data_IF_301907848941
#
_entry.id   IF_301907848941
#
_cell.length_a   1.000
_cell.length_b   1.000
_cell.length_c   1.000
_cell.angle_alpha   90.00
_cell.angle_beta   90.00
_cell.angle_gamma   90.00
#
_symmetry.space_group_name_H-M   'P 1'
#
loop_
_entity.id
_entity.type
_entity.pdbx_description
1 polymer ?
#
# COMPACT_ATOMS: atom_id res chain seq x y z
N UNK A 1 12.67 8.49 3.61
CA UNK A 1 12.17 7.59 5.12
C UNK A 1 10.76 8.42 5.16
N UNK A 2 10.11 7.71 5.57
CA UNK A 2 8.47 7.96 5.86
C UNK A 2 8.38 9.33 6.67
N UNK A 3 7.84 10.09 6.41
CA UNK A 3 7.27 10.93 7.37
C UNK A 3 5.94 10.96 7.87
N UNK A 4 5.40 9.92 7.81
CA UNK A 4 3.97 10.39 7.70
C UNK A 4 3.32 9.80 9.52
N UNK A 5 4.57 9.25 10.04
CA UNK A 5 4.87 9.06 11.38
C UNK A 5 5.13 9.67 12.75
N UNK A 6 5.80 10.96 11.77
CA UNK A 6 5.95 11.75 12.58
C UNK A 6 5.31 12.32 13.42
N UNK A 7 5.62 13.01 15.03
CA UNK A 7 4.61 13.99 15.71
C UNK A 7 3.87 15.05 15.46
N UNK A 8 3.11 15.47 15.68
CA UNK A 8 2.76 17.07 15.11
C UNK A 8 3.24 18.18 15.78
N UNK A 9 3.87 17.85 16.90
CA UNK A 9 4.75 18.60 17.79
C UNK A 9 6.08 18.55 17.39
N UNK A 10 7.00 17.67 16.51
CA UNK A 10 7.83 18.07 15.69
C UNK A 10 7.71 18.69 14.27
N UNK A 11 6.65 19.02 13.99
CA UNK A 11 6.07 19.93 12.96
C UNK A 11 6.28 21.56 12.83
N UNK A 12 6.22 22.04 12.02
CA UNK A 12 6.11 23.81 11.95
C UNK A 12 5.11 24.01 12.12
N UNK A 13 4.39 23.68 13.08
CA UNK A 13 3.28 24.22 13.08
C UNK A 13 3.04 25.25 14.24
N UNK A 14 2.23 26.44 14.37
CA UNK A 14 2.18 27.26 15.83
C UNK A 14 1.74 26.71 16.94
N UNK A 15 1.86 26.64 18.13
CA UNK A 15 1.56 25.73 19.34
C UNK A 15 -0.18 25.95 19.41
N UNK A 16 -0.93 26.70 18.98
CA UNK A 16 -2.25 26.98 18.59
C UNK A 16 -3.07 25.65 17.51
N UNK A 17 -2.19 25.56 16.62
CA UNK A 17 -2.76 25.02 15.88
C UNK A 17 -2.21 23.37 16.03
N UNK A 18 -1.34 23.23 16.52
CA UNK A 18 -0.58 21.85 16.83
C UNK A 18 -1.82 21.38 18.47
N UNK A 19 -1.90 22.46 19.31
CA UNK A 19 -2.68 21.63 20.40
C UNK A 19 -4.09 21.82 20.13
N UNK A 20 -4.90 22.24 19.00
CA UNK A 20 -5.52 22.40 18.19
C UNK A 20 -6.42 20.83 17.66
N UNK A 21 -5.25 20.44 17.42
CA UNK A 21 -4.98 18.98 15.79
C UNK A 21 -4.83 17.71 17.38
N UNK A 22 -4.18 17.84 18.39
CA UNK A 22 -4.09 17.14 19.57
C UNK A 22 -5.13 16.82 20.12
N UNK A 23 -5.82 17.79 20.73
CA UNK A 23 -7.19 18.11 21.57
C UNK A 23 -8.17 17.34 20.62
N UNK A 24 -7.79 16.98 19.68
CA UNK A 24 -9.04 16.80 18.21
C UNK A 24 -8.76 14.92 17.93
N UNK A 25 -7.42 14.91 18.59
CA UNK A 25 -7.04 12.95 18.38
C UNK A 25 -6.10 13.01 17.42
N UNK A 26 -5.50 14.31 16.65
CA UNK A 26 -4.75 14.00 15.74
C UNK A 26 -3.32 14.13 16.18
N UNK A 27 -2.68 12.97 16.13
CA UNK A 27 -1.19 12.90 16.54
C UNK A 27 0.01 13.09 16.18
N UNK A 28 0.44 12.65 13.86
CA UNK A 28 0.92 12.20 13.60
C UNK A 28 0.31 13.15 12.16
N UNK A 29 1.80 13.01 11.44
CA UNK A 29 1.27 13.87 9.55
C UNK A 29 0.48 12.57 9.34
N UNK A 30 0.41 11.61 8.84
CA UNK A 30 -0.65 9.98 8.56
C UNK A 30 -2.04 10.81 9.19
N UNK A 31 -2.44 10.90 10.42
CA UNK A 31 -3.44 11.08 10.58
C UNK A 31 -4.16 12.32 10.02
N UNK A 32 -3.73 13.80 10.16
CA UNK A 32 -4.02 14.75 9.15
C UNK A 32 -4.43 14.59 7.77
N UNK A 33 -2.74 13.81 7.14
CA UNK A 33 -3.15 13.34 5.71
C UNK A 33 -4.62 12.75 5.03
N UNK A 34 -4.95 12.06 5.96
CA UNK A 34 -6.01 10.64 5.53
C UNK A 34 -7.48 11.47 6.01
N UNK A 35 -7.41 12.68 7.04
CA UNK A 35 -8.72 13.30 7.46
C UNK A 35 -9.40 13.87 6.12
N UNK A 36 -10.30 13.92 6.07
CA UNK A 36 -10.82 15.27 5.12
C UNK A 36 -10.83 16.77 5.74
N UNK A 37 -10.62 17.21 4.37
CA UNK A 37 -10.67 18.83 4.67
C UNK A 37 -11.78 19.27 5.66
N UNK A 38 -13.18 18.57 5.26
CA UNK A 38 -13.99 19.37 6.32
C UNK A 38 -14.09 19.21 7.72
N UNK A 39 -13.49 17.88 8.00
CA UNK A 39 -13.40 17.27 9.51
C UNK A 39 -12.39 18.05 9.84
N UNK A 40 -11.26 18.59 9.49
CA UNK A 40 -10.26 19.29 9.83
C UNK A 40 -10.83 21.27 10.31
N UNK A 41 -11.35 21.30 9.67
CA UNK A 41 -12.73 22.67 9.45
C UNK A 41 -13.12 22.64 10.74
N UNK A 42 -14.48 21.81 10.94
CA UNK A 42 -14.92 21.70 11.91
C UNK A 42 -13.99 21.62 13.41
N UNK A 43 -12.74 21.47 13.49
CA UNK A 43 -12.17 21.42 14.56
C UNK A 43 -11.73 22.86 15.26
N UNK A 44 -12.57 22.90 16.97
CA UNK A 44 -13.04 23.88 17.36
C UNK A 44 -11.42 24.94 17.77
N UNK A 45 -11.64 26.03 17.45
CA UNK A 45 -10.19 26.52 17.41
C UNK A 45 -9.08 26.88 16.37
N UNK A 46 -9.46 26.42 15.23
CA UNK A 46 -8.97 26.14 14.00
C UNK A 46 -9.77 27.23 13.30
N UNK A 47 -8.98 28.33 12.83
CA UNK A 47 -9.38 29.39 11.42
C UNK A 47 -8.94 28.99 9.84
N UNK A 48 -9.52 29.82 9.31
CA UNK A 48 -8.90 30.13 7.67
C UNK A 48 -7.08 29.80 7.55
N UNK A 49 -6.52 31.10 8.69
CA UNK A 49 -5.12 31.08 8.58
C UNK A 49 -4.64 29.51 9.18
N UNK A 50 -5.56 28.60 9.98
CA UNK A 50 -4.53 27.75 10.70
C UNK A 50 -4.78 26.40 9.65
N UNK A 51 -5.93 26.68 8.99
CA UNK A 51 -5.66 25.87 7.95
C UNK A 51 -5.25 25.42 6.82
N UNK A 52 -4.98 26.65 6.38
CA UNK A 52 -3.63 27.22 4.98
C UNK A 52 -2.33 26.75 5.66
N UNK A 53 -1.96 27.08 7.30
CA UNK A 53 -1.10 26.43 7.68
C UNK A 53 -0.50 24.89 7.83
N UNK A 54 -2.05 24.28 8.12
CA UNK A 54 -1.46 22.77 8.57
C UNK A 54 -1.45 22.52 6.95
N UNK A 55 -2.30 23.10 5.67
CA UNK A 55 -2.07 22.67 4.31
C UNK A 55 -0.49 22.91 3.97
N UNK A 56 0.18 23.76 4.30
CA UNK A 56 1.90 24.28 3.75
C UNK A 56 2.48 23.64 4.32
N UNK A 57 2.23 22.87 5.83
CA UNK A 57 2.92 21.84 6.19
C UNK A 57 2.86 20.48 5.85
N UNK A 58 2.16 19.94 5.39
CA UNK A 58 1.63 18.87 4.70
C UNK A 58 2.20 18.68 3.26
N UNK A 59 1.88 19.90 2.74
CA UNK A 59 2.55 20.14 1.26
C UNK A 59 4.11 20.19 1.40
N UNK A 60 4.81 20.58 2.34
CA UNK A 60 6.28 20.98 2.37
C UNK A 60 6.68 18.99 2.43
N UNK A 61 6.19 18.36 3.18
CA UNK A 61 6.52 17.09 3.85
C UNK A 61 5.97 16.12 2.20
N UNK A 62 5.44 17.13 0.88
CA UNK A 62 5.55 15.99 0.24
C UNK A 62 3.80 15.15 -0.21
N UNK A 63 2.71 16.24 1.11
CA UNK A 63 1.76 15.00 1.26
C UNK A 63 0.67 16.30 1.21
N UNK A 64 -0.76 15.80 0.42
CA UNK A 64 -1.75 16.80 0.49
C UNK A 64 -3.00 16.29 1.86
N UNK A 65 -4.42 16.91 1.91
CA UNK A 65 -5.45 16.55 2.29
C UNK A 65 -6.11 15.42 1.30
N UNK A 66 -7.20 14.37 2.29
CA UNK A 66 -7.97 13.60 1.69
C UNK A 66 -7.05 12.48 1.03
N UNK A 67 -5.81 12.17 1.58
CA UNK A 67 -5.17 11.19 0.74
C UNK A 67 -5.78 9.83 1.25
N UNK A 68 -5.47 8.61 0.93
CA UNK A 68 -6.06 7.48 0.88
C UNK A 68 -4.59 6.47 1.37
N UNK A 69 -4.26 6.98 2.48
CA UNK A 69 -2.79 6.19 2.90
C UNK A 69 -3.36 4.65 3.04
N UNK A 70 -2.97 3.51 2.27
CA UNK A 70 -3.31 2.28 2.45
C UNK A 70 -2.59 2.38 3.90
N UNK A 71 -3.12 1.53 4.81
CA UNK A 71 -2.14 1.07 6.45
C UNK A 71 -1.13 0.16 6.09
N UNK A 72 -0.26 1.18 6.31
CA UNK A 72 1.37 -0.38 5.64
C UNK A 72 1.62 -0.99 6.77
N UNK A 73 1.32 -1.14 7.64
CA UNK A 73 1.01 -2.57 8.57
C UNK A 73 0.78 -3.66 8.10
N UNK A 74 0.00 -3.98 8.00
CA UNK A 74 -1.43 -5.07 7.38
C UNK A 74 -1.54 -5.55 6.08
N UNK A 75 -1.10 -4.52 5.03
CA UNK A 75 -0.88 -4.73 3.85
C UNK A 75 0.22 -5.15 3.62
N UNK A 76 1.20 -5.15 3.63
CA UNK A 76 2.38 -5.68 2.85
C UNK A 76 2.57 -7.18 3.78
N UNK A 77 2.02 -7.47 4.69
CA UNK A 77 2.00 -8.89 4.74
C UNK A 77 1.15 -9.95 4.08
N UNK A 78 -0.17 -8.87 3.50
CA UNK A 78 -1.00 -9.40 2.70
C UNK A 78 -0.55 -9.45 1.27
N UNK A 79 0.39 -8.49 0.85
CA UNK A 79 1.24 -8.53 -0.52
C UNK A 79 2.49 -9.98 -0.39
N UNK A 80 3.34 -10.06 0.83
CA UNK A 80 3.82 -11.20 1.27
C UNK A 80 3.30 -12.13 0.53
N UNK A 81 2.30 -12.62 1.52
CA UNK A 81 1.28 -13.75 1.08
C UNK A 81 1.11 -13.83 -0.12
N UNK A 82 0.48 -13.20 -0.93
CA UNK A 82 0.31 -13.10 -1.98
C UNK A 82 1.62 -13.39 -3.11
N UNK A 83 2.38 -12.77 -2.93
CA UNK A 83 4.06 -13.10 -3.32
C UNK A 83 4.33 -14.67 -3.22
N UNK A 84 4.27 -15.16 -1.71
CA UNK A 84 4.60 -16.15 -1.50
C UNK A 84 3.96 -17.64 -2.80
N UNK A 85 2.36 -17.72 -2.61
CA UNK A 85 1.37 -17.79 -3.30
C UNK A 85 1.34 -17.99 -4.78
N UNK A 86 2.13 -16.66 -5.41
CA UNK A 86 2.20 -16.54 -6.71
C UNK A 86 3.57 -17.81 -6.89
N UNK A 87 4.39 -17.62 -6.47
CA UNK A 87 5.64 -18.16 -6.47
C UNK A 87 5.71 -19.72 -6.40
N UNK A 88 4.83 -20.14 -5.49
CA UNK A 88 4.21 -21.56 -5.16
C UNK A 88 3.37 -21.98 -6.63
N UNK A 89 2.89 -21.37 -6.93
CA UNK A 89 1.77 -21.88 -8.60
C UNK A 89 2.40 -21.88 -9.58
N UNK A 90 3.81 -21.13 -9.56
CA UNK A 90 4.45 -20.84 -10.75
C UNK A 90 5.42 -22.41 -11.02
N UNK A 91 6.04 -23.29 -9.66
CA UNK A 91 6.62 -23.91 -9.67
C UNK A 91 5.64 -25.46 -9.42
N UNK A 92 4.12 -25.27 -9.41
CA UNK A 92 3.48 -26.26 -9.41
C UNK A 92 3.10 -26.13 -11.04
N UNK A 93 3.13 -25.27 -11.69
CA UNK A 93 2.83 -24.95 -13.21
C UNK A 93 4.34 -25.44 -13.67
N UNK A 94 5.49 -25.44 -13.52
CA UNK A 94 6.75 -25.80 -14.27
C UNK A 94 6.73 -27.86 -14.31
N UNK A 95 6.42 -27.97 -13.09
CA UNK A 95 6.25 -28.98 -12.62
C UNK A 95 5.23 -30.55 -13.74
N UNK A 96 3.90 -28.92 -14.26
CA UNK A 96 3.02 -29.68 -14.60
C UNK A 96 3.42 -29.78 -16.20
N UNK A 97 3.96 -28.51 -16.99
CA UNK A 97 4.48 -28.99 -18.07
C UNK A 97 5.32 -29.32 -18.57
N UNK A 98 6.23 -29.88 -17.66
CA UNK A 98 7.00 -30.93 -17.37
C UNK A 98 6.33 -32.17 -18.09
N UNK A 99 5.60 -32.41 -16.80
CA UNK A 99 4.50 -34.13 -16.72
C UNK A 99 3.64 -34.22 -18.40
N UNK A 100 2.87 -33.06 -18.86
CA UNK A 100 2.20 -32.71 -20.13
C UNK A 100 3.48 -32.91 -21.29
N UNK A 101 4.86 -32.03 -21.40
CA UNK A 101 5.64 -32.49 -22.49
C UNK A 101 6.18 -34.14 -22.49
N UNK A 102 6.16 -34.67 -21.28
CA UNK A 102 6.42 -35.70 -21.16
C UNK A 102 5.60 -36.85 -22.22
N UNK A 103 3.98 -36.52 -21.38
CA UNK A 103 3.27 -37.26 -21.96
C UNK A 103 3.09 -37.07 -23.48
N UNK A 104 2.75 -35.90 -23.94
CA UNK A 104 2.79 -35.78 -25.89
C UNK A 104 4.02 -36.34 -26.06
N UNK A 105 5.00 -36.21 -25.62
CA UNK A 105 6.50 -36.52 -26.38
C UNK A 105 6.29 -38.45 -26.48
N UNK A 106 5.41 -38.75 -25.31
CA UNK A 106 5.76 -40.34 -25.18
C UNK A 106 4.81 -40.67 -26.24
N UNK A 107 3.05 -40.19 -25.98
CA UNK A 107 2.09 -40.18 -27.23
C UNK A 107 2.84 -40.07 -28.79
N UNK A 108 4.09 -39.13 -29.06
CA UNK A 108 4.30 -39.22 -30.26
C UNK A 108 5.11 -40.01 -30.61
N UNK A 109 5.67 -40.43 -29.69
CA UNK A 109 6.78 -41.83 -29.68
C UNK A 109 6.53 -43.05 -30.34
N UNK A 110 5.09 -43.39 -29.13
CA UNK A 110 4.35 -44.46 -29.74
C UNK A 110 3.78 -44.50 -31.01
N UNK A 111 3.30 -43.35 -31.31
CA UNK A 111 2.69 -43.52 -32.53
C UNK A 111 3.45 -43.47 -34.04
N UNK A 112 5.32 -43.40 -33.64
CA UNK A 112 6.00 -43.40 -34.53
C UNK A 112 6.49 -44.83 -34.98
N UNK A 113 6.11 -45.59 -33.38
CA UNK A 113 6.86 -46.95 -33.54
C UNK A 113 6.00 -47.93 -34.08
N UNK A 114 4.04 -47.23 -34.29
CA UNK A 114 3.24 -48.37 -34.47
C UNK A 114 3.45 -47.78 -36.51
N UNK A 115 3.53 -47.09 -36.81
CA UNK A 115 4.09 -46.48 -38.33
C UNK A 115 5.10 -47.59 -38.61
N UNK A 116 6.17 -47.63 -37.90
CA UNK A 116 7.05 -48.32 -38.19
C UNK A 116 7.24 -49.67 -38.29
N UNK A 117 6.06 -50.43 -37.88
CA UNK A 117 5.96 -51.81 -37.86
C UNK A 117 5.08 -52.12 -38.89
N UNK A 118 4.32 -51.42 -39.56
CA UNK A 118 3.30 -52.05 -41.09
C UNK A 118 4.75 -52.15 -42.31
#
# INVERSE_FOLDING_TARGET
MDNLDKPLEEMELRQRTTNALIQAGYKTLRDVVVAKQSEIKKIPGLGSKSFDEIREVIMFYGYHFDMQILKSANHYQSYEKALQEIERLEKLLEQRDSFIIYNNLWDDFVASLKEKAQ
#
